data_IF_079532613086
#
_entry.id   IF_079532613086
#
_cell.length_a   1.000
_cell.length_b   1.000
_cell.length_c   1.000
_cell.angle_alpha   90.00
_cell.angle_beta   90.00
_cell.angle_gamma   90.00
#
_symmetry.space_group_name_H-M   'P 1'
#
loop_
_entity.id
_entity.type
_entity.pdbx_description
1 polymer ?
#
# COMPACT_ATOMS: atom_id res chain seq x y z
N UNK A 1 -61.44 9.34 8.63
CA UNK A 1 -60.95 8.79 7.31
C UNK A 1 -60.06 9.27 6.07
N UNK A 2 -58.71 9.66 7.27
CA UNK A 2 -57.50 10.64 6.92
C UNK A 2 -56.04 10.03 6.95
N UNK A 3 -55.61 8.95 7.23
CA UNK A 3 -54.62 8.09 7.57
C UNK A 3 -54.06 7.69 6.09
N UNK A 4 -55.14 7.00 5.24
CA UNK A 4 -54.81 5.80 4.11
C UNK A 4 -54.68 6.76 2.98
N UNK A 5 -55.38 8.06 3.15
CA UNK A 5 -55.04 9.01 1.92
C UNK A 5 -53.71 9.73 1.69
N UNK A 6 -53.26 10.39 2.86
CA UNK A 6 -51.79 10.61 2.52
C UNK A 6 -50.37 9.47 2.94
N UNK A 7 -50.70 8.09 2.54
CA UNK A 7 -49.84 7.27 2.31
C UNK A 7 -49.37 6.56 0.82
N UNK A 8 -50.95 6.82 0.15
CA UNK A 8 -50.82 6.54 -1.11
C UNK A 8 -50.14 7.91 -2.00
N UNK A 9 -50.77 9.14 -1.88
CA UNK A 9 -50.18 10.54 -2.42
C UNK A 9 -48.93 9.96 -2.30
N UNK A 10 -48.12 9.91 -0.82
CA UNK A 10 -46.41 9.97 -0.92
C UNK A 10 -46.08 8.84 -1.61
N UNK A 11 -46.82 7.77 -1.97
CA UNK A 11 -46.20 6.80 -3.04
C UNK A 11 -46.17 7.26 -4.11
N UNK A 12 -47.25 8.04 -4.73
CA UNK A 12 -47.35 8.51 -5.93
C UNK A 12 -46.64 9.81 -6.36
N UNK A 13 -46.12 10.55 -5.12
CA UNK A 13 -45.25 11.68 -5.13
C UNK A 13 -44.15 10.88 -5.53
N UNK A 14 -43.16 10.06 -4.72
CA UNK A 14 -42.15 9.14 -5.19
C UNK A 14 -41.82 8.75 -6.25
N UNK A 15 -42.51 8.07 -6.81
CA UNK A 15 -42.72 7.49 -8.01
C UNK A 15 -42.65 8.54 -9.40
N UNK A 16 -43.31 9.76 -9.00
CA UNK A 16 -43.13 10.52 -9.89
C UNK A 16 -41.87 11.96 -9.79
N UNK A 17 -40.82 10.97 -8.78
CA UNK A 17 -39.06 11.84 -9.13
C UNK A 17 -38.13 10.99 -9.92
N UNK A 18 -38.75 10.23 -10.36
CA UNK A 18 -37.88 9.61 -11.48
C UNK A 18 -37.52 9.67 -12.55
N UNK A 19 -37.53 10.79 -13.27
CA UNK A 19 -36.98 11.35 -14.51
C UNK A 19 -35.91 11.89 -14.10
N UNK A 20 -35.30 12.69 -13.26
CA UNK A 20 -34.28 13.64 -13.21
C UNK A 20 -33.12 12.63 -13.40
N UNK A 21 -32.14 13.22 -14.22
CA UNK A 21 -31.18 13.13 -14.69
C UNK A 21 -30.16 13.38 -13.93
N UNK A 22 -29.43 11.68 -13.27
CA UNK A 22 -28.91 11.79 -12.04
C UNK A 22 -27.40 12.03 -12.85
N UNK A 23 -26.80 12.90 -12.19
CA UNK A 23 -25.35 13.21 -12.13
C UNK A 23 -24.81 12.34 -11.12
N UNK A 24 -23.68 11.18 -12.05
CA UNK A 24 -23.13 10.22 -11.61
C UNK A 24 -21.60 10.91 -10.86
N UNK A 25 -21.96 10.29 -9.46
CA UNK A 25 -20.78 10.48 -8.43
C UNK A 25 -20.29 9.92 -7.60
N UNK A 26 -18.90 10.02 -7.18
CA UNK A 26 -17.94 8.99 -6.39
C UNK A 26 -18.56 7.93 -5.73
N UNK A 27 -19.69 8.92 -5.33
CA UNK A 27 -20.69 8.31 -3.90
C UNK A 27 -21.48 6.98 -4.63
N UNK A 28 -21.96 6.92 -6.02
CA UNK A 28 -23.14 6.53 -6.61
C UNK A 28 -22.93 4.73 -6.65
N UNK A 29 -23.97 4.21 -6.65
CA UNK A 29 -22.87 2.66 -6.77
C UNK A 29 -23.46 2.29 -7.95
N UNK A 30 -22.04 1.07 -8.37
CA UNK A 30 -21.78 0.63 -9.85
C UNK A 30 -23.15 0.10 -10.38
N UNK A 31 -23.67 -0.87 -9.46
CA UNK A 31 -24.87 -1.50 -9.59
C UNK A 31 -26.03 -1.28 -9.58
N UNK A 32 -26.39 0.61 -9.31
CA UNK A 32 -27.40 1.27 -9.36
C UNK A 32 -27.26 1.81 -10.94
N UNK A 33 -25.99 2.27 -10.86
CA UNK A 33 -25.93 3.26 -12.36
C UNK A 33 -26.05 2.42 -13.61
N UNK A 34 -25.63 0.74 -13.66
CA UNK A 34 -25.94 0.01 -14.95
C UNK A 34 -27.26 -0.36 -14.85
N UNK A 35 -27.83 -0.41 -13.59
CA UNK A 35 -29.36 -0.68 -14.05
C UNK A 35 -30.11 0.51 -14.13
N UNK A 36 -29.64 1.37 -14.45
CA UNK A 36 -30.05 2.86 -14.72
C UNK A 36 -29.62 2.92 -16.43
N UNK A 37 -28.65 3.02 -16.40
CA UNK A 37 -28.29 2.57 -17.88
C UNK A 37 -27.06 1.52 -18.27
N UNK A 38 -28.22 0.64 -18.40
CA UNK A 38 -27.42 -0.65 -19.11
C UNK A 38 -26.38 -1.00 -20.05
N UNK A 39 -26.39 0.26 -21.24
CA UNK A 39 -25.15 0.03 -21.48
C UNK A 39 -23.88 1.04 -21.67
N UNK A 40 -23.70 1.34 -20.50
CA UNK A 40 -22.54 1.55 -20.03
C UNK A 40 -21.83 0.86 -19.63
N UNK A 41 -22.32 -0.46 -19.26
CA UNK A 41 -21.97 -1.72 -18.94
C UNK A 41 -21.06 -2.27 -20.48
N UNK A 42 -21.37 -2.08 -21.16
CA UNK A 42 -20.20 -2.78 -22.82
C UNK A 42 -19.32 -1.65 -22.66
N UNK A 43 -20.07 -0.36 -22.62
CA UNK A 43 -18.37 1.09 -22.64
C UNK A 43 -18.01 0.58 -21.81
N UNK A 44 -18.11 0.60 -20.21
CA UNK A 44 -17.08 0.06 -19.60
C UNK A 44 -15.76 -0.88 -19.94
N UNK A 45 -16.35 -1.92 -20.55
CA UNK A 45 -15.79 -3.46 -21.01
C UNK A 45 -14.81 -2.93 -22.03
N UNK A 46 -15.70 -2.08 -23.17
CA UNK A 46 -14.55 -1.59 -24.13
C UNK A 46 -13.43 -0.51 -23.64
N UNK A 47 -13.78 -0.11 -22.82
CA UNK A 47 -12.59 0.76 -22.32
C UNK A 47 -11.87 0.22 -21.51
N UNK A 48 -12.05 -1.05 -20.73
CA UNK A 48 -11.12 -1.89 -20.04
C UNK A 48 -11.27 -2.70 -19.90
N UNK A 49 -10.35 -4.20 -20.27
CA UNK A 49 -10.99 -5.62 -19.82
C UNK A 49 -11.21 -5.97 -18.71
N UNK A 50 -10.60 -4.93 -17.39
CA UNK A 50 -10.63 -5.13 -16.08
C UNK A 50 -12.22 -5.29 -16.05
N UNK A 51 -13.30 -4.61 -16.75
CA UNK A 51 -14.73 -4.27 -16.58
C UNK A 51 -15.55 -5.77 -16.71
N UNK A 52 -15.03 -6.52 -17.56
CA UNK A 52 -15.34 -7.97 -17.59
C UNK A 52 -16.16 -8.45 -16.78
N UNK A 53 -15.35 -8.02 -15.37
CA UNK A 53 -15.78 -9.17 -14.18
C UNK A 53 -17.44 -9.13 -13.58
N UNK A 54 -17.75 -7.78 -14.44
CA UNK A 54 -19.21 -7.14 -14.24
C UNK A 54 -20.04 -8.26 -15.35
N UNK A 55 -19.45 -9.10 -16.27
CA UNK A 55 -20.19 -9.85 -16.83
C UNK A 55 -21.03 -10.76 -15.62
N UNK A 56 -19.80 -10.98 -14.71
CA UNK A 56 -20.67 -12.44 -13.74
C UNK A 56 -21.73 -11.76 -12.93
N UNK A 57 -22.17 -12.72 -12.99
CA UNK A 57 -24.06 -12.28 -12.24
C UNK A 57 -23.73 -12.14 -10.76
N UNK A 58 -22.94 -12.97 -10.22
CA UNK A 58 -22.73 -13.72 -9.06
C UNK A 58 -21.50 -12.08 -8.22
N UNK A 59 -20.87 -11.75 -9.17
CA UNK A 59 -19.91 -10.21 -8.38
C UNK A 59 -20.71 -9.25 -8.59
N UNK A 60 -21.68 -9.29 -9.59
CA UNK A 60 -22.72 -8.05 -10.04
C UNK A 60 -23.58 -8.03 -8.81
N UNK A 61 -24.26 -9.21 -8.74
CA UNK A 61 -25.29 -9.26 -7.78
C UNK A 61 -25.24 -9.74 -5.92
N UNK A 62 -23.93 -9.51 -5.74
CA UNK A 62 -22.80 -9.30 -4.32
C UNK A 62 -22.33 -8.03 -3.95
N UNK A 63 -21.33 -7.91 -4.55
CA UNK A 63 -19.87 -6.74 -4.58
C UNK A 63 -20.47 -5.88 -4.99
N UNK A 64 -21.24 -6.35 -6.27
CA UNK A 64 -21.69 -4.61 -7.38
C UNK A 64 -22.90 -3.73 -6.59
N UNK A 65 -23.43 -4.26 -5.56
CA UNK A 65 -24.34 -3.84 -4.86
C UNK A 65 -24.21 -2.64 -4.12
N UNK A 66 -22.92 -3.14 -3.52
CA UNK A 66 -22.01 -1.96 -2.62
C UNK A 66 -21.04 -1.48 -3.12
N UNK A 67 -20.42 -1.66 -4.08
CA UNK A 67 -19.01 -0.98 -4.67
C UNK A 67 -19.86 0.57 -4.93
N UNK A 68 -19.13 1.42 -4.53
CA UNK A 68 -19.29 2.66 -5.09
C UNK A 68 -18.31 3.12 -6.43
N UNK A 69 -18.57 4.09 -7.09
CA UNK A 69 -17.91 4.73 -8.14
C UNK A 69 -15.89 4.62 -8.05
N UNK A 70 -15.88 5.25 -6.64
CA UNK A 70 -14.62 5.36 -6.06
C UNK A 70 -13.95 4.30 -5.56
N UNK A 71 -14.37 3.24 -5.29
CA UNK A 71 -13.98 1.85 -4.69
C UNK A 71 -14.27 0.89 -6.18
N UNK A 72 -14.87 1.32 -7.01
CA UNK A 72 -14.63 0.49 -8.90
C UNK A 72 -13.17 1.25 -9.36
N UNK A 73 -12.92 2.22 -9.29
CA UNK A 73 -11.98 3.11 -9.61
C UNK A 73 -10.93 3.00 -9.12
N UNK A 74 -10.75 2.40 -7.80
CA UNK A 74 -9.65 1.88 -7.09
C UNK A 74 -8.89 0.17 -6.96
N UNK A 75 -9.94 -0.19 -7.38
CA UNK A 75 -9.99 -1.62 -7.80
C UNK A 75 -9.68 -1.99 -9.36
N UNK A 76 -10.27 -1.24 -10.28
CA UNK A 76 -9.72 -1.34 -11.50
C UNK A 76 -8.10 -0.56 -12.13
N UNK A 77 -7.60 0.48 -11.31
CA UNK A 77 -6.11 0.87 -11.12
C UNK A 77 -6.45 1.85 -11.64
N UNK A 78 -8.10 2.56 -11.79
CA UNK A 78 -8.21 3.86 -13.03
C UNK A 78 -7.91 5.17 -12.02
N UNK A 79 -8.06 6.13 -12.67
CA UNK A 79 -8.25 7.61 -11.58
C UNK A 79 -9.86 7.89 -11.56
N UNK A 80 -10.34 8.31 -10.75
CA UNK A 80 -11.65 8.54 -10.33
C UNK A 80 -12.42 9.73 -10.54
N UNK A 81 -11.34 10.66 -11.25
CA UNK A 81 -12.04 11.55 -12.07
C UNK A 81 -12.54 11.37 -13.63
N UNK A 82 -11.37 10.82 -13.74
CA UNK A 82 -11.42 10.10 -15.62
C UNK A 82 -12.57 9.60 -15.76
N UNK A 83 -13.33 8.51 -14.62
CA UNK A 83 -13.97 7.68 -14.68
C UNK A 83 -15.51 8.54 -14.53
N UNK A 84 -15.40 9.10 -13.78
CA UNK A 84 -16.38 10.27 -13.66
C UNK A 84 -16.94 10.84 -14.88
N UNK A 85 -16.12 11.26 -15.50
CA UNK A 85 -16.03 12.29 -16.46
C UNK A 85 -16.59 11.61 -17.40
N UNK A 86 -15.83 9.65 -18.31
CA UNK A 86 -16.33 9.07 -18.95
C UNK A 86 -17.47 8.98 -18.42
N UNK A 87 -17.70 8.07 -17.47
CA UNK A 87 -19.52 7.81 -17.05
C UNK A 87 -20.43 8.96 -17.45
N UNK A 88 -20.30 10.29 -16.68
CA UNK A 88 -21.04 11.24 -16.66
C UNK A 88 -21.27 11.73 -18.44
N UNK A 89 -20.28 11.70 -19.20
CA UNK A 89 -20.37 12.04 -20.82
C UNK A 89 -20.92 10.68 -21.46
N UNK A 90 -20.83 9.67 -21.41
CA UNK A 90 -21.61 8.22 -21.37
C UNK A 90 -22.89 8.31 -21.45
N UNK A 91 -23.29 9.52 -20.17
CA UNK A 91 -24.92 9.42 -20.23
C UNK A 91 -25.41 11.19 -20.17
N UNK A 92 -24.31 11.73 -21.66
CA UNK A 92 -24.90 13.12 -21.85
C UNK A 92 -24.80 14.31 -20.68
N UNK A 93 -24.22 14.01 -19.53
CA UNK A 93 -24.15 15.02 -18.30
C UNK A 93 -22.84 15.04 -18.24
N UNK A 94 -21.50 15.44 -19.17
CA UNK A 94 -20.61 15.75 -18.69
C UNK A 94 -20.05 17.59 -18.38
N UNK A 95 -21.12 18.25 -19.30
CA UNK A 95 -21.11 19.43 -18.70
C UNK A 95 -21.49 19.46 -17.80
N UNK A 96 -23.01 19.73 -17.20
CA UNK A 96 -23.23 19.73 -16.22
C UNK A 96 -22.66 19.09 -14.76
N UNK A 97 -21.90 17.96 -15.12
CA UNK A 97 -20.88 17.23 -13.89
C UNK A 97 -19.57 18.67 -13.31
N UNK A 98 -18.81 19.24 -15.06
CA UNK A 98 -18.41 20.07 -14.66
C UNK A 98 -18.80 21.46 -14.25
N UNK A 99 -20.03 21.22 -14.35
CA UNK A 99 -20.34 22.71 -14.13
C UNK A 99 -20.69 23.03 -12.53
N UNK A 100 -21.08 21.60 -12.13
CA UNK A 100 -21.26 21.55 -10.87
C UNK A 100 -20.08 21.79 -9.62
N UNK A 101 -19.14 20.73 -10.36
CA UNK A 101 -17.65 20.92 -9.64
C UNK A 101 -16.86 22.57 -9.94
N UNK A 102 -17.44 23.49 -10.91
CA UNK A 102 -16.74 24.86 -10.69
C UNK A 102 -17.94 25.27 -9.42
N UNK A 103 -19.01 25.19 -9.10
CA UNK A 103 -20.03 25.76 -8.44
C UNK A 103 -19.56 25.18 -6.96
N UNK A 104 -19.27 24.43 -7.13
CA UNK A 104 -19.00 23.37 -5.16
C UNK A 104 -17.74 24.32 -4.48
N UNK A 105 -17.18 25.39 -4.69
CA UNK A 105 -16.52 26.09 -4.35
C UNK A 105 -15.33 25.03 -4.27
N UNK A 106 -14.71 24.33 -4.97
CA UNK A 106 -13.46 23.56 -5.65
C UNK A 106 -12.80 24.12 -6.77
N UNK A 107 -13.55 25.62 -7.48
CA UNK A 107 -12.46 26.16 -8.18
C UNK A 107 -11.64 27.33 -7.40
N UNK A 108 -10.32 26.80 -6.71
CA UNK A 108 -9.36 26.70 -7.45
C UNK A 108 -8.42 25.52 -6.62
N UNK A 109 -8.29 24.57 -8.03
CA UNK A 109 -7.26 24.24 -7.61
C UNK A 109 -6.39 24.31 -9.32
N UNK A 110 -5.84 25.33 -9.17
CA UNK A 110 -5.34 25.20 -10.70
C UNK A 110 -4.80 23.72 -11.08
N UNK A 111 -5.08 23.52 -12.22
CA UNK A 111 -3.48 22.94 -13.06
C UNK A 111 -2.66 22.50 -12.83
N UNK A 112 -2.63 21.20 -11.60
CA UNK A 112 -1.44 20.90 -10.78
C UNK A 112 -0.79 21.47 -10.66
N UNK A 113 -0.05 23.03 -9.91
CA UNK A 113 1.25 23.46 -9.74
C UNK A 113 1.86 22.57 -9.45
N UNK A 114 3.06 22.07 -10.55
CA UNK A 114 3.93 20.88 -10.63
C UNK A 114 4.27 20.54 -9.20
N UNK A 115 3.62 19.70 -8.58
CA UNK A 115 4.46 19.26 -7.70
C UNK A 115 6.28 19.50 -7.97
N UNK A 116 6.75 19.87 -6.46
CA UNK A 116 8.27 20.21 -7.03
C UNK A 116 9.03 18.95 -7.49
N UNK A 117 9.49 19.16 -9.07
CA UNK A 117 10.16 18.52 -10.16
C UNK A 117 10.83 18.33 -9.03
N UNK A 118 11.66 17.15 -8.94
CA UNK A 118 12.75 17.23 -8.67
C UNK A 118 13.63 17.76 -9.54
N UNK A 119 14.76 18.45 -9.26
CA UNK A 119 15.45 19.62 -9.82
C UNK A 119 16.33 19.21 -11.16
N UNK A 120 16.29 18.19 -11.75
CA UNK A 120 16.25 17.66 -13.20
C UNK A 120 15.18 16.83 -13.78
N UNK A 121 14.93 17.02 -14.98
CA UNK A 121 13.85 16.63 -15.99
C UNK A 121 14.73 15.24 -15.98
N UNK A 122 15.85 14.91 -15.74
CA UNK A 122 16.93 13.65 -15.75
C UNK A 122 16.39 12.68 -14.80
N UNK A 123 15.98 12.07 -15.34
CA UNK A 123 16.30 10.66 -13.93
C UNK A 123 17.97 10.50 -13.93
N UNK A 124 17.99 10.31 -12.29
CA UNK A 124 19.29 10.06 -11.64
C UNK A 124 20.31 9.14 -12.58
N UNK A 125 21.49 9.25 -12.75
CA UNK A 125 22.37 7.99 -13.53
C UNK A 125 22.68 7.16 -12.78
N UNK A 126 21.47 6.24 -12.42
CA UNK A 126 21.71 4.79 -11.74
C UNK A 126 21.80 3.33 -12.80
N UNK A 127 21.98 2.38 -12.39
CA UNK A 127 21.44 1.67 -13.32
C UNK A 127 20.23 0.86 -12.94
N UNK A 128 19.08 0.41 -14.07
CA UNK A 128 17.47 0.26 -14.14
C UNK A 128 17.18 -1.10 -14.47
N UNK A 129 16.72 -1.21 -14.00
CA UNK A 129 15.61 -2.94 -13.73
C UNK A 129 14.80 -2.16 -15.27
N UNK A 130 14.68 -3.02 -15.72
CA UNK A 130 13.14 -2.45 -17.28
C UNK A 130 12.55 -3.67 -16.82
N UNK A 131 11.13 -3.05 -17.28
CA UNK A 131 9.81 -3.55 -17.36
C UNK A 131 8.83 -3.24 -18.38
N UNK A 132 8.91 -3.91 -19.59
CA UNK A 132 7.64 -3.22 -20.58
C UNK A 132 6.68 -3.92 -20.27
N UNK A 133 5.66 -3.17 -19.41
CA UNK A 133 4.68 -2.97 -18.88
C UNK A 133 3.31 -3.12 -19.93
N UNK A 134 3.80 -2.68 -21.31
CA UNK A 134 2.56 -2.67 -21.96
C UNK A 134 2.40 -4.24 -23.24
N UNK A 135 2.78 -5.54 -22.47
CA UNK A 135 2.84 -6.79 -22.90
C UNK A 135 2.45 -7.35 -21.53
N UNK A 136 1.77 -6.69 -20.61
CA UNK A 136 1.09 -6.76 -19.47
C UNK A 136 -0.41 -6.66 -20.15
N UNK A 137 -1.22 -7.74 -19.88
CA UNK A 137 -2.86 -7.60 -20.28
C UNK A 137 -3.43 -7.45 -19.10
N UNK A 138 -4.44 -6.95 -18.78
CA UNK A 138 -5.19 -6.61 -17.94
C UNK A 138 -4.62 -5.45 -16.98
N UNK A 139 -4.88 -5.78 -15.34
CA UNK A 139 -4.56 -4.82 -14.48
C UNK A 139 -2.90 -5.69 -13.48
N UNK A 140 -2.08 -4.59 -14.18
CA UNK A 140 -0.67 -4.54 -14.26
C UNK A 140 0.07 -4.16 -12.99
N UNK A 141 -0.71 -3.55 -12.44
CA UNK A 141 0.20 -3.17 -11.17
C UNK A 141 0.42 -4.01 -10.08
N UNK A 142 -0.17 -5.18 -9.91
CA UNK A 142 0.32 -6.02 -8.84
C UNK A 142 1.62 -6.70 -9.31
N UNK A 143 2.13 -6.58 -10.48
CA UNK A 143 3.13 -7.38 -11.70
C UNK A 143 4.03 -6.41 -11.78
N UNK A 144 4.05 -5.00 -11.48
CA UNK A 144 4.61 -4.03 -11.66
C UNK A 144 5.24 -3.92 -10.26
N UNK A 145 4.48 -4.21 -9.35
CA UNK A 145 4.47 -3.84 -7.78
C UNK A 145 5.65 -4.87 -7.30
N UNK A 146 5.65 -6.56 -7.79
CA UNK A 146 6.04 -7.54 -7.77
C UNK A 146 7.77 -7.67 -8.44
N UNK A 147 8.08 -6.61 -9.21
CA UNK A 147 9.08 -6.28 -10.18
C UNK A 147 9.42 -5.57 -8.55
N UNK A 148 9.01 -4.47 -8.88
CA UNK A 148 9.48 -3.43 -8.32
C UNK A 148 10.37 -3.74 -6.37
N UNK A 149 9.59 -4.38 -6.25
CA UNK A 149 10.17 -5.67 -4.69
C UNK A 149 11.53 -6.47 -4.87
N UNK A 150 12.02 -7.15 -6.04
CA UNK A 150 12.77 -7.27 -6.44
C UNK A 150 13.93 -6.72 -7.14
N UNK A 151 13.76 -5.34 -6.59
CA UNK A 151 14.85 -4.60 -7.79
C UNK A 151 15.57 -4.55 -6.37
N UNK A 152 17.03 -4.86 -6.50
CA UNK A 152 18.46 -4.50 -5.54
C UNK A 152 18.26 -3.16 -4.90
N UNK A 153 18.62 -3.23 -3.74
CA UNK A 153 19.15 -1.86 -3.25
C UNK A 153 20.30 -0.41 -4.25
N UNK A 154 20.15 0.38 -4.53
CA UNK A 154 20.96 1.09 -5.16
C UNK A 154 20.35 1.24 -6.66
N UNK A 155 19.46 0.44 -7.18
CA UNK A 155 18.96 0.67 -7.99
C UNK A 155 17.72 1.22 -8.86
N UNK A 156 17.23 1.23 -10.02
CA UNK A 156 15.97 2.31 -10.17
C UNK A 156 15.29 0.99 -10.68
N UNK A 157 14.02 1.40 -10.91
CA UNK A 157 12.82 0.44 -12.12
C UNK A 157 12.46 1.50 -13.43
N UNK A 158 12.71 0.98 -14.47
CA UNK A 158 12.56 1.83 -15.38
C UNK A 158 11.23 0.84 -15.81
N UNK A 159 9.95 1.42 -16.28
CA UNK A 159 8.58 0.96 -16.48
C UNK A 159 8.34 1.45 -17.51
N UNK A 160 8.04 0.83 -18.86
CA UNK A 160 7.92 1.09 -20.16
C UNK A 160 6.22 1.12 -20.22
N UNK A 161 5.46 2.13 -20.61
CA UNK A 161 3.82 1.58 -20.64
C UNK A 161 3.05 2.82 -21.92
N UNK A 162 1.85 2.22 -22.46
CA UNK A 162 1.46 3.13 -23.11
C UNK A 162 0.70 4.27 -22.87
N UNK A 163 0.55 4.36 -21.34
CA UNK A 163 0.06 5.17 -21.53
C UNK A 163 0.66 5.75 -19.49
N UNK A 164 0.39 7.09 -19.08
CA UNK A 164 1.09 8.03 -18.12
C UNK A 164 0.49 6.44 -16.88
N UNK A 165 1.07 5.67 -15.81
CA UNK A 165 0.49 5.25 -14.92
C UNK A 165 -0.17 6.40 -13.66
N UNK A 166 -0.67 6.69 -13.61
CA UNK A 166 -0.62 8.34 -12.45
C UNK A 166 -1.05 7.35 -11.12
N UNK A 167 -1.58 6.74 -11.26
CA UNK A 167 -2.64 5.64 -9.77
C UNK A 167 -1.40 4.68 -9.20
N UNK A 168 -0.26 4.74 -10.26
CA UNK A 168 1.35 3.62 -9.65
C UNK A 168 1.89 5.03 -8.82
N UNK A 169 1.72 5.67 -9.29
CA UNK A 169 2.62 7.36 -8.56
C UNK A 169 2.43 6.96 -6.88
N UNK A 170 1.62 7.26 -6.31
CA UNK A 170 1.11 7.48 -4.69
C UNK A 170 1.46 5.91 -4.09
N UNK A 171 1.08 4.76 -4.92
CA UNK A 171 1.60 3.12 -4.29
C UNK A 171 2.92 3.50 -4.25
N UNK A 172 3.45 3.76 -5.10
CA UNK A 172 5.07 3.77 -5.17
C UNK A 172 5.91 4.78 -4.34
N UNK A 173 4.99 5.09 -4.33
CA UNK A 173 5.72 6.86 -2.88
C UNK A 173 5.46 6.71 -2.35
N UNK A 174 3.91 5.44 -0.94
CA UNK A 174 3.86 4.59 0.04
C UNK A 174 4.96 3.59 -0.12
N UNK A 175 5.59 3.16 -1.31
CA UNK A 175 6.77 2.20 -1.14
C UNK A 175 7.71 2.57 -0.73
N UNK A 176 8.46 4.40 -0.52
CA UNK A 176 9.28 4.68 -0.59
C UNK A 176 10.31 5.00 -1.83
N UNK A 177 9.46 5.28 -2.88
CA UNK A 177 10.16 5.66 -4.41
C UNK A 177 9.69 6.72 -5.05
N UNK A 178 10.45 7.70 -5.43
CA UNK A 178 10.16 8.67 -6.29
C UNK A 178 10.22 8.56 -7.46
N UNK A 179 9.54 8.99 -8.51
CA UNK A 179 9.58 8.70 -9.94
C UNK A 179 9.63 9.98 -10.81
N UNK A 180 10.30 9.91 -11.88
CA UNK A 180 10.54 10.59 -13.30
C UNK A 180 9.51 10.05 -14.31
N UNK A 181 8.49 11.60 -14.72
CA UNK A 181 8.50 10.18 -15.88
C UNK A 181 8.50 11.07 -17.62
N UNK A 182 8.95 10.43 -18.64
CA UNK A 182 9.43 10.74 -19.67
C UNK A 182 8.14 10.46 -20.69
N UNK A 183 7.53 11.51 -21.58
CA UNK A 183 6.72 10.80 -22.62
C UNK A 183 7.43 10.65 -23.89
N UNK A 184 8.14 9.32 -24.55
CA UNK A 184 9.13 9.48 -25.63
C UNK A 184 8.11 9.33 -27.12
N UNK A 185 6.19 9.11 -26.95
CA UNK A 185 5.53 9.15 -27.84
C UNK A 185 4.09 9.43 -27.29
N UNK A 186 3.20 9.31 -28.24
CA UNK A 186 1.81 9.59 -28.07
C UNK A 186 1.16 8.29 -27.24
N UNK A 187 1.73 6.79 -27.67
CA UNK A 187 1.22 5.47 -26.52
C UNK A 187 3.14 4.81 -26.36
N UNK A 188 3.47 6.04 -26.06
CA UNK A 188 4.75 5.51 -25.11
C UNK A 188 5.64 6.49 -24.00
N UNK A 189 5.34 5.78 -22.77
CA UNK A 189 6.14 6.43 -21.49
C UNK A 189 7.36 5.71 -20.91
N UNK A 190 8.29 6.46 -20.45
CA UNK A 190 9.06 5.57 -19.48
C UNK A 190 8.59 6.43 -18.16
N UNK A 191 8.72 5.49 -17.17
CA UNK A 191 8.39 5.44 -15.82
C UNK A 191 9.41 5.22 -15.50
N UNK A 192 10.30 6.39 -14.69
CA UNK A 192 11.69 5.78 -13.81
C UNK A 192 11.39 6.12 -12.25
N UNK A 193 11.09 5.05 -11.98
CA UNK A 193 11.49 4.94 -9.94
C UNK A 193 12.65 4.62 -9.44
N UNK A 194 12.61 5.08 -8.77
CA UNK A 194 14.52 5.33 -7.72
C UNK A 194 13.71 5.87 -6.29
N UNK A 195 15.04 5.48 -5.56
CA UNK A 195 14.44 5.80 -4.18
C UNK A 195 15.59 6.97 -3.71
N UNK A 196 15.01 8.05 -3.66
CA UNK A 196 15.96 9.07 -3.19
C UNK A 196 16.66 9.22 -1.62
N UNK A 197 15.44 8.92 -0.56
CA UNK A 197 16.41 8.38 0.53
C UNK A 197 17.44 7.50 0.60
N UNK A 198 17.40 6.08 0.45
CA UNK A 198 18.19 4.95 -0.12
C UNK A 198 19.49 5.57 -0.53
N UNK A 199 19.32 6.05 -1.86
CA UNK A 199 20.63 6.52 -1.92
C UNK A 199 21.99 7.78 -1.48
N UNK A 200 20.81 8.60 -1.21
CA UNK A 200 21.54 9.57 -0.03
C UNK A 200 21.86 8.95 1.37
N UNK A 201 21.14 7.73 2.08
CA UNK A 201 21.73 7.00 3.24
C UNK A 201 22.80 6.31 2.40
N UNK A 202 23.05 5.60 1.67
CA UNK A 202 23.82 5.18 1.63
C UNK A 202 25.39 5.21 1.10
N UNK A 203 25.29 6.84 0.34
CA UNK A 203 26.12 7.82 0.35
C UNK A 203 26.71 8.49 1.84
N UNK A 204 25.30 9.00 2.61
CA UNK A 204 25.75 9.38 3.72
C UNK A 204 26.04 8.58 4.85
N UNK A 205 25.58 7.38 4.69
CA UNK A 205 26.38 5.82 5.77
C UNK A 205 27.52 5.96 5.00
N UNK A 206 28.01 5.64 3.52
CA UNK A 206 29.35 5.60 2.83
C UNK A 206 30.55 6.84 3.60
N UNK A 207 29.93 7.60 3.56
CA UNK A 207 30.88 9.20 3.49
C UNK A 207 31.18 9.02 5.19
N UNK A 208 29.58 9.08 6.07
CA UNK A 208 29.87 9.07 7.38
C UNK A 208 31.05 7.82 7.95
N UNK A 209 31.21 6.50 7.07
CA UNK A 209 31.64 5.32 7.50
C UNK A 209 33.11 5.28 7.65
N UNK A 210 33.25 6.61 6.27
CA UNK A 210 34.46 7.20 5.80
C UNK A 210 35.19 7.92 6.16
N UNK A 211 34.42 9.35 6.85
CA UNK A 211 34.75 10.72 7.85
C UNK A 211 34.95 9.74 8.94
N UNK A 212 34.24 8.69 9.91
CA UNK A 212 34.31 8.21 10.90
C UNK A 212 35.73 7.54 10.76
N UNK A 213 36.21 6.56 9.74
CA UNK A 213 37.40 5.35 9.99
C UNK A 213 38.79 6.18 10.41
N UNK A 214 38.32 7.78 10.13
CA UNK A 214 39.77 8.42 10.57
C UNK A 214 39.42 8.88 11.73
N UNK A 215 38.81 8.75 12.53
CA UNK A 215 39.49 8.99 13.83
C UNK A 215 38.76 8.27 14.97
N UNK A 216 40.13 7.65 15.77
CA UNK A 216 40.14 6.94 17.34
C UNK A 216 39.47 5.90 17.67
N UNK A 217 39.79 4.72 18.37
CA UNK A 217 39.65 3.42 18.51
C UNK A 217 37.99 3.27 19.01
N UNK A 218 37.17 3.09 17.97
CA UNK A 218 35.48 3.00 18.26
C UNK A 218 35.37 1.69 18.21
N UNK A 219 34.38 1.01 18.86
CA UNK A 219 34.11 -0.46 19.35
C UNK A 219 32.95 -0.81 17.73
N UNK A 220 34.25 -1.58 16.97
CA UNK A 220 33.32 -1.98 15.56
C UNK A 220 32.16 -3.04 16.17
N UNK A 221 31.10 -2.45 15.41
CA UNK A 221 29.71 -3.22 15.43
C UNK A 221 29.18 -3.84 14.37
N UNK A 222 28.96 -4.96 14.27
CA UNK A 222 27.76 -5.31 13.19
C UNK A 222 26.46 -5.11 13.58
N UNK A 223 25.84 -4.95 12.74
CA UNK A 223 23.99 -4.51 13.03
C UNK A 223 23.39 -5.69 12.40
N UNK A 224 21.78 -5.84 12.59
CA UNK A 224 21.52 -6.57 11.78
C UNK A 224 19.75 -6.49 12.09
N UNK A 225 19.21 -6.59 11.12
CA UNK A 225 17.27 -7.24 11.33
C UNK A 225 16.72 -7.88 11.03
N UNK A 226 15.75 -8.37 10.92
CA UNK A 226 14.64 -9.50 10.44
C UNK A 226 13.93 -9.17 9.83
N UNK A 227 13.66 -7.33 9.62
CA UNK A 227 12.62 -6.56 9.49
C UNK A 227 12.83 -5.12 8.97
N UNK A 228 12.63 -4.46 8.02
CA UNK A 228 13.00 -3.06 7.26
C UNK A 228 12.19 -2.22 8.61
N UNK A 229 11.43 -2.70 8.87
CA UNK A 229 9.95 -1.67 10.22
C UNK A 229 11.35 -0.78 11.13
N UNK A 230 12.48 -1.67 11.67
CA UNK A 230 13.41 -0.95 12.32
C UNK A 230 14.01 0.29 11.40
N UNK A 231 14.37 0.22 10.45
CA UNK A 231 15.06 1.35 9.97
C UNK A 231 15.12 3.01 10.48
N UNK A 232 13.81 3.29 10.59
CA UNK A 232 13.41 4.72 11.41
C UNK A 232 14.48 4.45 13.01
N UNK A 233 14.86 3.44 13.82
CA UNK A 233 15.32 3.46 14.93
C UNK A 233 16.93 3.63 14.43
N UNK A 234 17.23 2.67 13.45
CA UNK A 234 18.58 2.78 12.70
C UNK A 234 19.38 3.85 12.69
N UNK A 235 18.36 4.93 11.93
CA UNK A 235 18.57 6.35 11.69
C UNK A 235 18.83 7.46 12.58
N UNK A 236 18.12 7.04 13.09
CA UNK A 236 18.17 8.01 15.00
C UNK A 236 19.55 7.27 15.88
N UNK A 237 20.25 5.97 15.39
CA UNK A 237 21.57 5.42 16.20
C UNK A 237 22.78 6.16 15.06
N UNK A 238 22.28 6.57 13.96
CA UNK A 238 23.16 6.84 13.23
C UNK A 238 23.44 8.10 13.25
N UNK A 239 22.78 9.34 13.38
CA UNK A 239 22.19 10.91 14.05
C UNK A 239 22.55 10.89 15.33
N UNK A 240 23.02 10.12 16.40
CA UNK A 240 23.36 10.29 17.65
C UNK A 240 24.86 10.41 17.46
N UNK A 241 25.51 11.67 17.69
CA UNK A 241 26.76 11.99 17.83
C UNK A 241 27.62 11.41 18.92
N UNK A 242 26.82 11.33 20.04
CA UNK A 242 27.43 10.67 21.42
C UNK A 242 27.85 9.26 21.03
N UNK A 243 26.90 8.28 20.35
CA UNK A 243 26.63 6.91 19.91
C UNK A 243 27.99 7.06 18.99
N UNK A 244 27.62 7.63 17.85
CA UNK A 244 28.90 7.69 17.00
C UNK A 244 30.35 8.04 17.30
N UNK A 245 30.35 8.77 18.50
CA UNK A 245 31.60 8.69 19.31
C UNK A 245 32.39 7.85 19.61
N UNK A 246 31.39 6.41 20.17
CA UNK A 246 32.24 5.60 20.41
C UNK A 246 32.02 4.11 19.94
N UNK A 247 31.25 3.93 18.58
CA UNK A 247 30.88 3.11 18.03
C UNK A 247 31.04 2.92 16.58
N UNK A 248 31.52 2.00 15.85
CA UNK A 248 31.50 2.43 14.55
C UNK A 248 30.46 0.83 13.99
N UNK A 249 29.48 1.30 13.20
CA UNK A 249 28.84 0.26 12.63
C UNK A 249 29.93 -0.67 11.05
N UNK A 250 30.48 -1.20 11.38
CA UNK A 250 31.21 -2.15 10.39
C UNK A 250 30.23 -2.59 9.21
N UNK A 251 29.20 -3.29 9.53
CA UNK A 251 27.99 -3.95 8.96
C UNK A 251 26.85 -3.65 9.66
N UNK A 252 25.58 -3.45 8.68
CA UNK A 252 24.24 -3.26 8.79
C UNK A 252 23.06 -3.84 7.90
N UNK A 253 22.65 -5.18 8.26
CA UNK A 253 22.55 -5.85 7.09
C UNK A 253 20.70 -6.07 7.67
N UNK A 254 20.28 -6.02 6.82
CA UNK A 254 18.41 -6.33 6.64
C UNK A 254 18.10 -7.72 6.26
N UNK A 255 17.19 -8.52 7.04
CA UNK A 255 17.50 -9.74 5.88
C UNK A 255 15.50 -9.99 5.71
N UNK A 256 15.82 -10.74 4.57
CA UNK A 256 14.21 -11.14 4.19
C UNK A 256 14.12 -12.89 4.56
N UNK A 257 15.13 -13.42 4.70
CA UNK A 257 15.29 -14.76 5.51
C UNK A 257 16.01 -14.78 6.99
N UNK A 258 14.65 -15.26 7.70
CA UNK A 258 14.27 -15.66 9.03
C UNK A 258 15.86 -16.79 9.32
N UNK A 259 15.96 -17.73 8.48
CA UNK A 259 17.37 -18.24 9.41
C UNK A 259 18.55 -18.19 8.90
N UNK A 260 18.89 -17.06 8.22
CA UNK A 260 20.25 -16.10 7.75
C UNK A 260 20.24 -15.09 8.85
N UNK A 261 19.36 -14.67 9.25
CA UNK A 261 19.17 -13.26 10.26
C UNK A 261 19.65 -14.41 11.67
N UNK A 262 19.01 -15.53 12.41
CA UNK A 262 19.37 -15.82 13.46
C UNK A 262 20.24 -16.94 13.17
N UNK A 263 21.25 -17.06 12.36
CA UNK A 263 22.32 -18.23 12.08
C UNK A 263 23.16 -17.36 12.39
N UNK A 264 23.31 -15.52 11.72
CA UNK A 264 24.91 -14.77 12.02
C UNK A 264 24.21 -14.54 13.71
N UNK A 265 22.95 -13.96 14.97
CA UNK A 265 23.67 -13.50 15.77
C UNK A 265 23.87 -15.20 16.61
N UNK A 266 23.33 -16.19 16.20
CA UNK A 266 23.53 -17.14 17.36
C UNK A 266 25.27 -17.67 16.53
N UNK A 267 26.07 -17.41 15.59
CA UNK A 267 27.64 -17.00 15.30
C UNK A 267 28.41 -16.42 15.90
N UNK A 268 27.51 -15.36 16.44
CA UNK A 268 28.17 -14.15 16.75
C UNK A 268 29.10 -13.37 15.47
N UNK A 269 28.51 -13.53 14.28
CA UNK A 269 28.73 -12.48 13.27
C UNK A 269 27.76 -11.19 13.54
N UNK A 270 26.95 -10.98 14.10
CA UNK A 270 26.16 -9.94 14.72
C UNK A 270 26.26 -9.64 16.15
N UNK A 271 26.53 -8.15 16.34
CA UNK A 271 26.52 -7.41 17.85
C UNK A 271 25.38 -7.41 18.23
N UNK A 272 24.62 -6.66 17.40
CA UNK A 272 22.99 -6.19 18.05
C UNK A 272 22.07 -7.10 16.73
N UNK A 273 21.00 -7.40 17.10
CA UNK A 273 20.02 -7.76 16.75
C UNK A 273 18.45 -7.83 16.84
N UNK A 274 17.70 -7.00 16.06
CA UNK A 274 16.68 -6.38 15.90
C UNK A 274 15.51 -7.85 15.33
N UNK A 275 14.86 -8.35 16.19
CA UNK A 275 14.17 -9.55 15.72
C UNK A 275 12.50 -9.89 16.80
N UNK A 276 11.83 -10.65 16.26
CA UNK A 276 10.26 -11.34 17.25
C UNK A 276 11.06 -11.90 18.28
N UNK A 277 10.56 -11.69 18.84
CA UNK A 277 10.90 -12.35 20.54
C UNK A 277 10.40 -13.93 19.96
N UNK A 278 9.60 -14.42 19.82
CA UNK A 278 9.11 -15.40 19.13
C UNK A 278 10.51 -16.18 18.09
N UNK A 279 11.19 -15.30 17.54
CA UNK A 279 11.99 -16.06 16.63
C UNK A 279 13.12 -16.63 17.52
N UNK A 280 13.55 -15.44 18.52
CA UNK A 280 14.56 -16.07 19.24
C UNK A 280 14.69 -16.27 20.75
N UNK A 281 13.69 -16.61 21.27
CA UNK A 281 13.38 -17.38 22.36
C UNK A 281 13.84 -18.38 22.18
N UNK A 282 14.11 -19.07 20.94
CA UNK A 282 14.80 -20.62 21.43
C UNK A 282 16.43 -20.25 21.55
N UNK A 283 16.99 -19.02 21.11
CA UNK A 283 18.90 -18.51 21.55
C UNK A 283 18.75 -18.20 22.64
N UNK A 284 17.74 -17.39 23.47
CA UNK A 284 17.66 -17.02 24.80
C UNK A 284 17.51 -17.79 25.73
N UNK A 285 16.88 -18.97 25.80
CA UNK A 285 17.20 -20.48 26.64
C UNK A 285 18.09 -21.44 26.95
N UNK A 286 19.52 -20.99 25.49
CA UNK A 286 20.29 -21.68 25.83
C UNK A 286 21.53 -21.77 26.49
N UNK A 287 21.98 -22.31 27.37
CA UNK A 287 23.15 -22.27 27.73
C UNK A 287 24.17 -22.20 27.86
N UNK A 288 24.77 -20.57 27.92
CA UNK A 288 26.01 -19.99 27.24
C UNK A 288 25.51 -19.35 25.58
N UNK A 289 24.94 -18.96 25.21
CA UNK A 289 24.20 -18.84 23.72
C UNK A 289 25.24 -17.37 23.99
N UNK A 290 25.61 -16.66 24.93
CA UNK A 290 26.20 -15.31 24.91
C UNK A 290 24.82 -14.25 24.85
N UNK A 291 23.80 -14.53 23.76
CA UNK A 291 22.94 -13.81 23.47
C UNK A 291 22.04 -13.17 24.63
N UNK A 292 21.71 -11.84 24.61
CA UNK A 292 20.86 -11.52 25.83
C UNK A 292 19.63 -10.34 25.06
N UNK A 293 18.43 -10.62 25.74
CA UNK A 293 17.59 -9.47 25.42
C UNK A 293 17.60 -8.62 25.79
N UNK A 294 17.80 -7.45 24.86
CA UNK A 294 18.48 -5.83 25.92
C UNK A 294 17.37 -5.18 26.13
N UNK A 295 16.23 -5.02 25.13
CA UNK A 295 15.02 -4.29 25.10
C UNK A 295 13.75 -5.28 24.58
N UNK A 296 12.60 -4.99 24.35
CA UNK A 296 11.47 -5.19 23.78
C UNK A 296 10.31 -4.07 23.62
N UNK A 297 10.44 -4.07 21.84
CA UNK A 297 10.23 -2.86 21.76
C UNK A 297 8.85 -3.46 20.51
N UNK A 298 7.52 -2.71 21.13
CA UNK A 298 6.57 -2.88 20.76
C UNK A 298 5.43 -1.99 19.88
N UNK A 299 5.39 -2.28 18.73
CA UNK A 299 4.64 -0.95 17.57
C UNK A 299 3.73 -1.58 16.95
N UNK A 300 2.35 -1.30 17.03
CA UNK A 300 0.63 -1.36 16.42
C UNK A 300 1.14 -2.83 15.79
N UNK A 301 1.08 -3.85 16.12
CA UNK A 301 1.54 -5.34 15.72
C UNK A 301 0.13 -6.16 15.48
N UNK A 302 -0.92 -5.59 15.98
CA UNK A 302 -1.93 -6.46 15.91
C UNK A 302 -3.52 -5.96 15.41
N UNK A 303 -3.72 -5.96 14.24
CA UNK A 303 -5.13 -6.12 13.64
C UNK A 303 -6.02 -7.18 13.66
N UNK A 304 -6.98 -7.14 14.22
CA UNK A 304 -7.99 -8.38 14.11
C UNK A 304 -9.05 -8.42 13.57
N UNK A 305 -8.85 -8.87 12.55
CA UNK A 305 -10.18 -9.14 11.36
C UNK A 305 -11.21 -9.87 11.42
N UNK A 306 -12.51 -9.46 11.92
CA UNK A 306 -13.73 -10.43 12.03
C UNK A 306 -14.86 -10.32 10.97
N UNK A 307 -15.54 -11.70 10.78
CA UNK A 307 -16.19 -11.42 9.93
C UNK A 307 -17.73 -11.19 10.78
N UNK A 308 -17.83 -11.05 11.96
CA UNK A 308 -18.77 -11.22 12.66
C UNK A 308 -19.45 -9.60 12.54
N UNK A 309 -20.44 -9.72 11.54
CA UNK A 309 -20.88 -8.19 11.61
C UNK A 309 -21.78 -7.09 12.54
N UNK A 310 -21.73 -7.77 13.83
CA UNK A 310 -21.92 -6.81 15.33
C UNK A 310 -20.68 -6.97 15.91
N UNK A 311 -19.48 -7.20 15.82
CA UNK A 311 -18.14 -7.41 16.67
C UNK A 311 -17.74 -6.03 16.65
N UNK A 312 -17.66 -5.62 17.85
CA UNK A 312 -17.36 -3.92 18.29
C UNK A 312 -16.38 -3.67 19.30
N UNK A 313 -16.00 -5.22 19.79
CA UNK A 313 -15.01 -5.26 21.34
C UNK A 313 -14.85 -6.64 21.10
N UNK A 314 -13.76 -6.90 21.77
CA UNK A 314 -12.96 -8.10 21.98
C UNK A 314 -13.80 -9.00 22.85
N UNK A 315 -15.00 -8.77 23.65
CA UNK A 315 -15.89 -8.98 24.47
C UNK A 315 -16.85 -10.32 23.17
N UNK A 316 -17.26 -9.68 22.41
CA UNK A 316 -17.72 -10.33 21.19
C UNK A 316 -17.21 -11.49 20.83
N UNK A 317 -16.28 -11.04 20.96
CA UNK A 317 -15.23 -12.45 20.24
C UNK A 317 -15.35 -13.30 21.33
N UNK A 318 -15.96 -13.31 22.93
CA UNK A 318 -15.52 -14.56 23.62
C UNK A 318 -16.23 -15.88 22.91
N UNK A 319 -15.68 -17.16 23.39
CA UNK A 319 -15.61 -18.49 22.65
C UNK A 319 -15.68 -18.62 21.36
N UNK A 320 -15.66 -17.49 20.62
CA UNK A 320 -15.18 -17.61 19.09
C UNK A 320 -13.83 -18.13 18.86
N UNK A 321 -13.64 -18.92 17.52
CA UNK A 321 -12.26 -19.36 17.32
C UNK A 321 -11.69 -18.88 16.18
N UNK A 322 -10.81 -18.06 16.59
CA UNK A 322 -9.59 -17.20 15.80
C UNK A 322 -8.90 -17.85 15.22
N UNK A 323 -8.84 -17.71 13.95
CA UNK A 323 -8.02 -18.89 12.64
C UNK A 323 -7.00 -17.32 12.44
N UNK A 324 -5.67 -17.72 12.57
CA UNK A 324 -4.47 -17.19 12.60
C UNK A 324 -3.76 -17.53 11.17
N UNK A 325 -3.52 -16.62 10.66
CA UNK A 325 -2.26 -17.22 9.14
C UNK A 325 -1.22 -17.76 10.06
N UNK A 326 -1.15 -19.26 9.91
CA UNK A 326 0.33 -19.58 10.48
C UNK A 326 0.99 -19.29 8.55
N UNK A 327 2.08 -17.90 8.97
CA UNK A 327 3.05 -17.76 8.31
C UNK A 327 3.63 -19.75 8.11
N UNK A 328 3.75 -20.09 7.22
CA UNK A 328 4.46 -21.65 7.19
C UNK A 328 5.87 -21.51 6.99
N UNK A 329 7.11 -20.32 7.64
CA UNK A 329 7.84 -20.35 8.28
C UNK A 329 8.12 -19.66 9.01
N UNK A 330 7.25 -19.62 10.03
CA UNK A 330 7.57 -18.99 10.98
C UNK A 330 8.27 -20.61 12.18
N UNK A 331 9.38 -20.88 12.81
CA UNK A 331 9.98 -21.65 13.46
C UNK A 331 9.20 -22.88 14.13
N UNK A 332 9.18 -23.96 13.76
CA UNK A 332 8.34 -25.19 14.15
C UNK A 332 7.48 -25.29 15.51
N UNK A 333 6.50 -24.99 15.48
CA UNK A 333 6.03 -26.41 16.82
C UNK A 333 4.65 -25.98 17.45
N UNK A 334 3.40 -26.29 16.83
CA UNK A 334 2.11 -26.50 16.96
C UNK A 334 1.50 -25.82 16.96
N UNK A 335 0.06 -26.15 16.37
CA UNK A 335 -1.37 -25.07 16.10
C UNK A 335 -1.38 -24.37 17.83
N UNK A 336 -1.36 -23.14 17.67
CA UNK A 336 -2.11 -22.33 18.54
C UNK A 336 -3.55 -22.52 18.77
N UNK A 337 -4.24 -23.56 19.06
CA UNK A 337 -5.34 -23.27 19.57
C UNK A 337 -5.34 -22.16 20.54
N UNK A 338 -5.95 -20.96 20.03
CA UNK A 338 -6.05 -19.99 21.43
C UNK A 338 -7.53 -19.99 21.53
N UNK A 339 -7.95 -20.69 22.77
CA UNK A 339 -9.62 -20.12 23.51
C UNK A 339 -9.42 -18.73 24.14
N UNK A 340 -10.51 -18.00 24.10
CA UNK A 340 -10.18 -17.13 25.04
C UNK A 340 -10.96 -17.24 26.01
N UNK A 341 -10.29 -18.03 27.34
CA UNK A 341 -11.12 -18.33 28.73
C UNK A 341 -10.73 -16.41 29.51
N UNK A 342 -11.94 -15.76 28.70
CA UNK A 342 -11.81 -14.65 29.82
C UNK A 342 -12.51 -14.87 31.20
N UNK A 343 -11.82 -15.15 31.92
CA UNK A 343 -12.10 -14.60 33.32
C UNK A 343 -12.42 -13.23 33.85
N UNK A 344 -13.48 -13.01 33.77
CA UNK A 344 -13.71 -11.45 34.31
C UNK A 344 -13.43 -11.82 36.06
N UNK A 345 -12.63 -11.52 36.34
CA UNK A 345 -12.87 -11.25 38.12
C UNK A 345 -13.50 -9.92 38.21
N UNK A 346 -14.78 -9.44 38.52
CA UNK A 346 -15.31 -8.24 39.14
C UNK A 346 -13.72 -7.47 40.05
#
# INVERSE_FOLDING_TARGET
>A
MSYKKKRKNKWKKNKKRKNTIMLITKKDKIADILSMYPDLKEKLIQRSSVYQKLNNPVVFNTVGKVATIEAVAGVAGEDLETLLQFLNAAIGQRDAYLAQKKESGLADVEESAPQPKPESDTPPDIEYEELDARELEGYFAPEIIAFAKDVPPGKGLRVIQAFEPIPLYDVFKDMGWAHITQKIAENEFHIYFYREKEEKLYEAMEGSLLAFAQKAERVPIVLQSATPVVYPVILRMLESEELMSRVEFTELKVWEQTEKHLAWIARGKADISFSAIMAISKLLGKKNSGIKLASVDVWNNFTLVTRLKNARSFADLRGKTIHMPLINNAPAGNRLHVNIVARATL
#
